data_IF_430282917008
#
_entry.id   IF_430282917008
#
_cell.length_a   1.000
_cell.length_b   1.000
_cell.length_c   1.000
_cell.angle_alpha   90.00
_cell.angle_beta   90.00
_cell.angle_gamma   90.00
#
_symmetry.space_group_name_H-M   'P 1'
#
loop_
_entity.id
_entity.type
_entity.pdbx_description
1 polymer ?
#
# COMPACT_ATOMS: atom_id res chain seq x y z
N UNK A 1 1.99 0.38 -24.09
CA UNK A 1 2.99 0.35 -23.31
C UNK A 1 2.40 0.25 -21.87
N UNK A 2 3.05 -0.34 -20.90
CA UNK A 2 2.55 -0.87 -19.71
C UNK A 2 2.40 0.85 -18.65
N UNK A 3 1.91 0.92 -17.83
CA UNK A 3 1.13 2.28 -17.15
C UNK A 3 1.07 1.40 -15.54
N UNK A 4 2.10 1.49 -14.89
CA UNK A 4 2.41 1.09 -13.87
C UNK A 4 2.24 1.83 -12.31
N UNK A 5 0.59 1.43 -11.65
CA UNK A 5 0.54 2.25 -10.32
C UNK A 5 0.88 1.45 -9.18
N UNK A 6 2.12 2.42 -8.60
CA UNK A 6 2.56 2.21 -7.33
C UNK A 6 1.62 2.51 -6.64
N UNK A 7 1.45 1.01 -5.77
CA UNK A 7 1.00 1.45 -4.13
C UNK A 7 1.34 1.43 -2.93
N UNK A 8 1.20 1.15 -1.68
CA UNK A 8 1.75 0.83 -0.80
C UNK A 8 0.62 1.29 0.88
N UNK A 9 0.91 0.49 1.92
CA UNK A 9 -0.39 0.91 3.36
C UNK A 9 0.96 1.96 4.06
N UNK A 10 0.11 2.76 5.11
CA UNK A 10 0.45 3.83 5.70
C UNK A 10 2.00 3.19 6.85
N UNK A 11 2.14 2.13 6.82
CA UNK A 11 2.71 1.60 8.09
C UNK A 11 4.22 1.52 7.15
N UNK A 12 4.21 1.87 5.95
CA UNK A 12 5.61 1.79 5.33
C UNK A 12 6.42 2.99 5.69
N UNK A 13 5.97 3.84 6.46
CA UNK A 13 7.06 5.46 6.82
C UNK A 13 6.97 6.19 5.67
N UNK A 14 6.27 6.07 4.40
CA UNK A 14 6.61 6.97 3.63
C UNK A 14 6.57 8.51 3.50
N UNK A 15 6.87 9.36 3.26
CA UNK A 15 7.37 10.75 3.63
C UNK A 15 6.02 10.61 2.68
N UNK A 16 4.66 11.81 2.95
CA UNK A 16 3.63 12.06 1.67
C UNK A 16 4.16 12.88 0.60
N UNK A 17 5.02 13.72 1.03
CA UNK A 17 5.49 14.87 -0.26
C UNK A 17 6.45 13.50 -0.99
N UNK A 18 7.06 13.00 -0.68
CA UNK A 18 7.56 11.75 -1.47
C UNK A 18 6.81 11.10 -2.85
N UNK A 19 5.75 10.73 -1.97
CA UNK A 19 4.93 9.77 -2.56
C UNK A 19 3.74 10.29 -3.81
N UNK A 20 3.82 11.84 -3.52
CA UNK A 20 3.00 12.67 -4.26
C UNK A 20 3.84 12.78 -5.47
N UNK A 21 5.14 13.16 -5.04
CA UNK A 21 6.20 13.67 -6.13
C UNK A 21 6.73 12.06 -7.02
N UNK A 22 6.32 10.76 -6.73
CA UNK A 22 6.24 9.99 -7.27
C UNK A 22 5.27 9.18 -8.09
N UNK A 23 3.83 9.46 -7.41
CA UNK A 23 2.44 9.30 -8.05
C UNK A 23 2.37 7.80 -7.23
N UNK A 24 3.07 7.33 -6.31
CA UNK A 24 2.50 6.22 -5.20
C UNK A 24 1.48 6.70 -4.11
N UNK A 25 0.17 6.09 -4.56
CA UNK A 25 -0.49 5.84 -3.61
C UNK A 25 -0.80 5.18 -2.17
N UNK A 26 -0.59 5.98 -1.26
CA UNK A 26 -0.44 5.39 -0.01
C UNK A 26 -1.82 4.88 0.79
N UNK A 27 -2.22 3.85 1.13
CA UNK A 27 -3.60 3.29 1.71
C UNK A 27 -3.56 3.43 3.20
N UNK A 28 -4.06 4.02 3.64
CA UNK A 28 -3.97 4.36 5.18
C UNK A 28 -4.68 3.05 6.04
N UNK A 29 -3.84 2.54 6.98
CA UNK A 29 -4.43 2.26 7.97
C UNK A 29 -5.22 2.67 9.03
N UNK A 30 -6.48 1.99 9.43
CA UNK A 30 -7.17 2.39 10.38
C UNK A 30 -6.64 2.45 11.61
N UNK A 31 -6.72 3.24 12.50
CA UNK A 31 -6.17 3.18 13.97
C UNK A 31 -7.76 4.20 14.71
N UNK A 32 -8.25 3.19 16.11
CA UNK A 32 -8.96 3.68 17.09
C UNK A 32 -7.96 3.67 18.32
N UNK A 33 -8.89 5.08 19.03
CA UNK A 33 -8.02 5.82 19.72
C UNK A 33 -9.77 5.40 20.79
N UNK A 34 -9.38 5.50 21.64
CA UNK A 34 -10.96 5.49 22.93
C UNK A 34 -12.09 5.65 22.35
N UNK A 35 -12.05 4.21 21.37
CA UNK A 35 -13.57 3.94 20.58
C UNK A 35 -13.69 4.95 19.54
N UNK A 36 -12.79 6.11 19.22
CA UNK A 36 -12.83 6.65 17.54
C UNK A 36 -11.72 6.34 16.83
N UNK A 37 -12.75 6.37 15.52
CA UNK A 37 -12.12 5.61 14.53
C UNK A 37 -10.96 6.64 13.69
N UNK A 38 -10.02 6.58 13.31
CA UNK A 38 -9.19 7.35 12.51
C UNK A 38 -8.45 6.80 11.40
N UNK A 39 -7.75 7.54 10.64
CA UNK A 39 -7.11 6.80 9.04
C UNK A 39 -5.58 7.55 9.43
N UNK A 40 -4.47 7.21 9.75
CA UNK A 40 -3.29 7.06 9.57
C UNK A 40 -2.90 7.85 8.58
N UNK A 41 -2.14 9.16 9.40
CA UNK A 41 -1.36 10.00 8.07
C UNK A 41 -2.72 10.79 7.36
N UNK A 42 -3.99 10.68 7.69
CA UNK A 42 -5.09 11.25 6.75
C UNK A 42 -5.99 12.48 7.54
N UNK A 43 -6.41 11.72 8.86
CA UNK A 43 -6.63 12.69 9.76
C UNK A 43 -5.78 13.06 10.80
N UNK A 44 -4.39 12.41 11.08
CA UNK A 44 -3.35 13.45 11.88
C UNK A 44 -2.30 13.35 11.52
N UNK A 45 -0.93 13.86 11.62
CA UNK A 45 0.54 14.21 10.86
C UNK A 45 0.98 12.97 12.15
N UNK A 46 2.35 12.29 12.19
CA UNK A 46 2.51 12.09 13.04
C UNK A 46 2.84 12.33 14.80
N UNK A 47 3.14 14.29 14.24
CA UNK A 47 3.40 14.54 15.67
C UNK A 47 2.00 14.73 16.45
N UNK A 48 0.86 15.17 15.47
CA UNK A 48 0.09 15.09 16.76
C UNK A 48 -0.84 14.15 16.60
N UNK A 49 -0.19 12.93 16.48
CA UNK A 49 -0.89 11.53 16.77
C UNK A 49 -0.23 11.20 18.17
N UNK A 50 1.09 11.05 18.50
CA UNK A 50 1.94 11.63 19.89
C UNK A 50 1.36 12.38 20.79
N UNK A 51 0.64 13.61 20.45
CA UNK A 51 -0.01 13.72 21.54
C UNK A 51 -1.51 13.71 21.94
N UNK A 52 -2.17 12.53 21.03
CA UNK A 52 -3.23 12.00 20.70
C UNK A 52 -2.74 10.69 21.60
N UNK A 53 -1.95 9.95 21.67
CA UNK A 53 -1.73 8.86 22.07
C UNK A 53 -1.23 9.48 23.99
N UNK A 54 -0.92 10.38 24.46
CA UNK A 54 -0.50 10.92 25.39
C UNK A 54 -1.68 11.28 26.11
N UNK A 55 -2.62 11.72 25.69
CA UNK A 55 -3.97 11.72 26.20
C UNK A 55 -4.95 10.76 25.95
N UNK A 56 -5.08 9.69 25.59
CA UNK A 56 -5.71 8.25 25.42
C UNK A 56 -5.80 7.76 26.55
N UNK A 57 -6.68 7.33 27.15
CA UNK A 57 -7.40 6.36 28.20
C UNK A 57 -6.34 4.96 28.16
N UNK A 58 -6.32 4.40 26.97
CA UNK A 58 -5.94 3.18 26.50
C UNK A 58 -4.92 3.00 25.12
N UNK A 59 -4.17 2.50 25.60
CA UNK A 59 -3.38 2.04 24.00
C UNK A 59 -4.04 2.24 22.82
N UNK A 60 -3.50 2.73 21.61
CA UNK A 60 -4.58 2.86 20.18
C UNK A 60 -3.84 1.58 19.99
N UNK A 61 -5.06 1.30 19.35
CA UNK A 61 -5.53 -0.10 18.32
C UNK A 61 -5.33 0.22 17.02
N UNK A 62 -5.13 -0.81 16.07
CA UNK A 62 -4.79 -0.34 14.74
C UNK A 62 -5.94 -1.70 13.72
N UNK A 63 -6.34 -1.67 12.38
CA UNK A 63 -7.28 -2.76 12.47
C UNK A 63 -6.54 -3.05 10.92
N UNK A 64 -6.84 -3.76 10.23
CA UNK A 64 -6.47 -4.56 9.11
C UNK A 64 -7.26 -3.38 8.11
N UNK A 65 -6.64 -3.16 7.05
CA UNK A 65 -7.56 -2.25 5.77
C UNK A 65 -8.12 -3.44 5.11
N UNK A 66 -9.41 -3.52 4.67
CA UNK A 66 -10.82 -3.48 4.43
C UNK A 66 -10.35 -4.26 2.77
N UNK A 67 -10.77 -5.79 2.21
CA UNK A 67 -11.12 -5.68 0.97
C UNK A 67 -11.75 -4.90 -0.19
N UNK A 68 -12.88 -3.85 0.80
CA UNK A 68 -13.53 -2.90 -0.26
C UNK A 68 -12.88 -1.80 -0.18
N UNK A 69 -11.93 -1.43 0.71
CA UNK A 69 -11.09 -0.07 0.37
C UNK A 69 -10.10 -1.01 -0.70
N UNK A 70 -9.32 -1.79 -0.59
CA UNK A 70 -8.16 -1.91 -1.32
C UNK A 70 -9.57 -2.28 -3.14
N UNK A 71 -10.32 -2.29 -3.21
CA UNK A 71 -10.87 -2.51 -4.53
C UNK A 71 -11.46 -1.14 -4.93
N UNK A 72 -11.83 0.05 -4.04
CA UNK A 72 -12.04 1.09 -4.61
C UNK A 72 -10.45 1.79 -5.15
N UNK A 73 -8.88 1.47 -4.53
CA UNK A 73 -8.12 1.96 -5.21
C UNK A 73 -7.39 1.30 -6.48
N UNK A 74 -7.97 -0.49 -6.58
CA UNK A 74 -7.80 -0.84 -8.05
C UNK A 74 -8.95 -0.46 -9.05
N UNK A 75 -10.24 -0.30 -8.57
CA UNK A 75 -11.33 0.51 -9.44
C UNK A 75 -10.69 2.06 -10.27
N UNK A 76 -9.85 2.59 -9.20
CA UNK A 76 -9.41 4.32 -9.42
C UNK A 76 -8.28 4.10 -10.64
N UNK A 77 -7.72 3.03 -9.88
CA UNK A 77 -6.19 2.96 -11.07
C UNK A 77 -6.56 2.17 -12.43
N UNK A 78 -8.21 1.33 -12.42
CA UNK A 78 -8.38 0.99 -13.75
C UNK A 78 -9.08 1.86 -14.37
N UNK A 79 -9.87 3.52 -13.80
CA UNK A 79 -10.61 4.15 -14.68
C UNK A 79 -9.59 5.18 -15.04
N UNK A 80 -8.37 5.65 -14.18
CA UNK A 80 -7.17 6.18 -14.85
C UNK A 80 -6.33 5.74 -15.93
N UNK A 81 -6.16 4.34 -16.30
CA UNK A 81 -6.13 3.83 -17.65
C UNK A 81 -4.57 3.24 -16.89
N UNK A 82 -4.46 2.93 -15.53
CA UNK A 82 -3.33 1.72 -15.32
C UNK A 82 -3.50 0.12 -15.88
N UNK A 83 -2.54 0.08 -16.57
CA UNK A 83 -2.81 -1.64 -17.15
C UNK A 83 -1.84 -2.20 -16.29
N UNK A 84 -0.89 -1.86 -15.21
CA UNK A 84 -0.62 -2.72 -13.93
C UNK A 84 -0.24 -2.02 -12.69
N UNK A 85 -0.81 -2.53 -11.80
CA UNK A 85 -0.93 -2.12 -10.20
C UNK A 85 0.17 -3.28 -9.56
N UNK A 86 1.02 -2.58 -8.42
CA UNK A 86 2.19 -3.36 -7.95
C UNK A 86 1.61 -2.65 -6.33
N UNK A 87 1.35 -3.42 -5.70
CA UNK A 87 0.87 -3.29 -4.07
C UNK A 87 2.08 -4.19 -3.32
N UNK A 88 2.79 -3.18 -2.57
CA UNK A 88 4.08 -3.84 -1.68
C UNK A 88 3.00 -3.21 -0.47
N UNK A 89 3.09 -4.55 0.39
CA UNK A 89 2.21 -4.37 2.31
C UNK A 89 3.04 -4.78 3.00
N UNK A 90 3.35 -4.32 4.14
CA UNK A 90 3.15 -4.87 5.75
C UNK A 90 3.65 -6.36 5.44
N UNK A 91 4.64 -6.58 6.20
CA UNK A 91 4.80 -8.22 6.53
C UNK A 91 3.19 -9.15 6.64
N UNK A 92 2.83 -10.19 6.10
CA UNK A 92 1.87 -10.73 5.90
C UNK A 92 2.17 -11.84 7.59
N UNK A 93 3.39 -12.08 8.18
CA UNK A 93 3.54 -12.70 9.35
C UNK A 93 2.98 -11.57 10.65
N UNK A 94 2.56 -10.54 10.12
CA UNK A 94 2.47 -9.54 11.24
C UNK A 94 1.25 -9.04 11.23
N UNK A 95 0.49 -8.97 9.83
CA UNK A 95 -1.04 -8.14 9.52
C UNK A 95 -1.87 -8.58 8.88
N UNK A 96 -2.92 -9.00 8.53
CA UNK A 96 -3.68 -9.50 7.59
C UNK A 96 -4.08 -8.49 6.91
N UNK A 97 -3.48 -7.59 6.73
CA UNK A 97 -3.38 -6.61 5.67
C UNK A 97 -2.78 -7.22 4.28
N UNK A 98 -1.95 -7.83 4.11
CA UNK A 98 -1.79 -8.26 2.91
C UNK A 98 -2.51 -9.58 2.69
N UNK A 99 -3.55 -10.29 3.51
CA UNK A 99 -4.32 -11.06 3.10
C UNK A 99 -5.54 -10.57 2.36
N UNK A 100 -6.09 -9.55 3.18
CA UNK A 100 -7.06 -8.30 2.74
C UNK A 100 -7.33 -7.58 1.29
N UNK A 101 -5.64 -7.40 0.55
CA UNK A 101 -5.39 -6.94 -0.09
C UNK A 101 -5.65 -8.09 -1.77
N UNK A 102 -5.17 -9.43 -1.40
CA UNK A 102 -5.68 -10.08 -2.45
C UNK A 102 -7.10 -10.36 -2.54
N UNK A 103 -7.82 -10.32 -1.05
CA UNK A 103 -9.39 -10.99 -0.98
C UNK A 103 -9.91 -9.21 -2.13
N UNK A 104 -9.32 -8.19 -2.08
CA UNK A 104 -9.70 -7.08 -2.39
C UNK A 104 -9.59 -7.01 -3.60
N UNK A 105 -8.60 -8.14 -4.13
CA UNK A 105 -8.57 -8.17 -6.08
C UNK A 105 -9.47 -8.93 -6.94
N UNK A 106 -10.30 -10.22 -5.65
CA UNK A 106 -11.07 -10.99 -6.24
C UNK A 106 -12.40 -9.92 -6.35
N UNK A 107 -12.65 -9.67 -5.43
CA UNK A 107 -13.62 -8.38 -5.09
C UNK A 107 -13.88 -7.17 -6.39
N UNK A 108 -12.56 -6.86 -6.44
CA UNK A 108 -12.82 -5.75 -7.70
C UNK A 108 -12.87 -6.55 -9.14
N UNK A 109 -12.50 -8.05 -9.42
CA UNK A 109 -12.47 -8.30 -10.96
C UNK A 109 -14.41 -9.01 -11.27
N UNK A 110 -14.90 -9.13 -9.34
CA UNK A 110 -16.19 -9.67 -9.53
C UNK A 110 -17.52 -8.51 -9.69
N UNK A 111 -16.72 -7.43 -9.28
CA UNK A 111 -17.57 -6.25 -9.63
C UNK A 111 -17.27 -5.19 -10.45
N UNK A 112 -16.10 -5.92 -11.36
CA UNK A 112 -15.67 -4.90 -12.62
C UNK A 112 -15.38 -6.11 -13.41
N UNK A 113 -16.28 -6.43 -14.05
CA UNK A 113 -15.92 -7.92 -15.34
C UNK A 113 -15.39 -7.27 -16.57
N UNK A 114 -15.48 -6.12 -16.79
CA UNK A 114 -14.93 -5.55 -18.28
C UNK A 114 -13.33 -4.87 -18.21
N UNK A 115 -13.06 -5.35 -16.60
CA UNK A 115 -11.31 -4.79 -16.43
C UNK A 115 -10.37 -6.09 -16.24
N UNK A 116 -10.88 -7.11 -16.54
CA UNK A 116 -10.10 -8.45 -16.83
C UNK A 116 -9.51 -8.94 -18.25
N UNK A 117 -8.03 -8.82 -18.10
CA UNK A 117 -7.36 -8.83 -18.93
C UNK A 117 -6.79 -7.38 -19.73
N UNK A 118 -7.43 -6.28 -18.71
CA UNK A 118 -7.29 -4.84 -19.33
C UNK A 118 -6.47 -4.46 -18.23
N UNK A 119 -5.74 -4.50 -17.07
CA UNK A 119 -5.56 -4.52 -15.47
C UNK A 119 -4.88 -5.74 -14.78
N UNK A 120 -3.76 -6.03 -14.63
CA UNK A 120 -3.05 -6.40 -13.57
C UNK A 120 -2.83 -6.02 -12.53
N UNK A 121 -3.09 -6.61 -11.16
CA UNK A 121 -2.65 -6.30 -9.97
C UNK A 121 -1.29 -7.27 -9.20
N UNK A 122 -0.95 -6.70 -9.05
CA UNK A 122 0.65 -7.53 -8.38
C UNK A 122 0.54 -7.04 -7.00
N UNK A 123 0.46 -8.29 -5.66
CA UNK A 123 0.19 -8.22 -4.24
C UNK A 123 1.60 -8.83 -3.83
N UNK A 124 2.70 -7.90 -3.61
CA UNK A 124 3.96 -8.11 -2.80
C UNK A 124 3.66 -8.22 -1.12
N UNK A 125 4.56 -9.28 -0.57
CA UNK A 125 4.53 -9.58 0.66
C UNK A 125 5.72 -8.79 0.85
N UNK A 126 6.28 -7.85 1.63
CA UNK A 126 7.43 -7.10 2.03
C UNK A 126 8.10 -7.94 2.77
N UNK A 127 7.69 -8.63 4.19
CA UNK A 127 8.13 -9.80 4.88
C UNK A 127 8.92 -8.48 6.21
N UNK A 128 8.32 -7.08 5.98
CA UNK A 128 9.56 -6.47 6.95
C UNK A 128 8.33 -5.11 7.00
N UNK A 129 8.92 -4.18 7.87
CA UNK A 129 8.01 -3.41 8.50
C UNK A 129 8.99 -1.59 7.82
N UNK A 130 7.88 -0.41 8.06
CA UNK A 130 8.63 1.01 7.62
C UNK A 130 9.30 1.06 6.57
N UNK A 131 10.55 1.82 6.95
CA UNK A 131 11.52 1.87 5.61
C UNK A 131 11.62 0.79 4.91
N UNK A 132 11.89 -0.25 5.77
CA UNK A 132 12.30 -1.56 4.80
C UNK A 132 11.71 -1.55 3.85
N UNK A 133 10.53 -1.70 3.98
CA UNK A 133 9.74 -1.51 2.41
C UNK A 133 9.73 -0.20 2.07
N UNK A 134 9.08 0.76 2.48
CA UNK A 134 8.76 2.48 2.19
C UNK A 134 9.47 2.67 0.99
N UNK A 135 10.98 2.24 1.55
CA UNK A 135 11.68 2.63 0.48
C UNK A 135 12.10 2.53 -1.01
N UNK A 136 12.47 0.90 -1.01
CA UNK A 136 12.32 -0.05 -2.28
C UNK A 136 11.35 0.50 -2.85
N UNK A 137 10.11 0.32 -2.18
CA UNK A 137 8.42 1.21 -2.88
C UNK A 137 8.78 2.66 -3.81
N UNK A 138 9.76 3.61 -3.46
CA UNK A 138 9.98 4.58 -3.75
C UNK A 138 10.82 4.40 -5.20
N UNK A 139 11.84 3.16 -4.82
CA UNK A 139 12.62 3.03 -5.92
C UNK A 139 12.04 2.65 -7.28
N UNK A 140 11.29 1.67 -6.68
CA UNK A 140 10.42 0.84 -7.54
C UNK A 140 9.51 1.76 -8.50
N UNK A 141 9.19 2.98 -8.14
CA UNK A 141 8.23 3.87 -8.90
C UNK A 141 9.14 4.76 -9.54
N UNK A 142 10.31 4.87 -9.20
CA UNK A 142 11.56 5.64 -10.11
C UNK A 142 11.65 5.01 -11.30
N UNK A 143 11.59 3.31 -11.06
CA UNK A 143 12.07 2.72 -12.55
C UNK A 143 10.81 2.44 -13.13
N UNK A 144 9.37 2.61 -12.93
CA UNK A 144 8.69 2.40 -13.63
C UNK A 144 8.55 3.84 -14.39
N UNK A 145 8.89 5.46 -13.74
CA UNK A 145 9.03 6.25 -14.79
C UNK A 145 10.11 6.52 -15.95
N UNK A 146 11.17 5.64 -15.32
CA UNK A 146 12.44 5.23 -16.42
C UNK A 146 11.80 4.32 -17.38
N UNK A 147 10.84 3.53 -17.36
CA UNK A 147 10.02 2.50 -17.97
C UNK A 147 10.72 1.47 -18.83
N UNK A 148 10.92 1.25 -17.07
CA UNK A 148 11.02 -0.40 -16.82
C UNK A 148 9.85 -1.60 -16.67
N UNK A 149 10.11 -2.53 -16.77
CA UNK A 149 8.73 -3.15 -16.94
C UNK A 149 8.38 -3.92 -15.75
N UNK A 150 7.17 -4.51 -15.37
CA UNK A 150 6.32 -5.07 -14.45
C UNK A 150 7.71 -6.19 -14.01
N UNK A 151 8.08 -6.78 -14.35
CA UNK A 151 8.84 -8.11 -14.24
C UNK A 151 10.13 -7.55 -13.34
N UNK A 152 10.90 -6.31 -13.89
CA UNK A 152 11.85 -5.74 -13.74
C UNK A 152 11.53 -5.15 -12.68
N UNK A 153 11.05 -4.21 -12.46
CA UNK A 153 10.11 -4.02 -11.24
C UNK A 153 9.96 -5.03 -9.68
N UNK A 154 9.47 -6.11 -10.44
CA UNK A 154 8.81 -6.92 -9.34
C UNK A 154 10.32 -8.03 -8.87
N UNK A 155 11.26 -8.28 -9.88
CA UNK A 155 12.55 -8.83 -9.63
C UNK A 155 13.27 -7.79 -8.84
N UNK A 156 13.21 -6.51 -8.68
CA UNK A 156 14.10 -5.58 -7.72
C UNK A 156 13.62 -6.10 -6.54
N UNK A 157 12.18 -5.84 -6.10
CA UNK A 157 11.38 -5.58 -5.22
C UNK A 157 11.59 -7.27 -4.24
N UNK A 158 11.67 -8.48 -5.20
CA UNK A 158 12.14 -9.85 -4.13
C UNK A 158 13.85 -10.27 -4.16
N UNK A 159 14.46 -9.41 -5.17
CA UNK A 159 16.38 -9.18 -4.62
C UNK A 159 15.90 -8.44 -3.27
N UNK A 160 15.32 -7.58 -3.19
CA UNK A 160 15.69 -6.72 -2.21
C UNK A 160 14.97 -7.40 -0.68
N UNK A 161 13.78 -7.90 -0.82
CA UNK A 161 13.25 -8.31 0.64
C UNK A 161 14.11 -9.62 0.81
N UNK A 162 14.41 -10.20 -0.26
CA UNK A 162 15.34 -11.63 0.28
C UNK A 162 16.49 -11.39 0.62
N UNK A 163 17.80 -9.82 0.34
CA UNK A 163 18.47 -9.77 1.39
C UNK A 163 18.35 -8.81 2.55
N UNK A 164 17.32 -8.13 3.00
CA UNK A 164 16.98 -7.79 4.25
C UNK A 164 16.82 -8.35 5.07
N UNK A 165 18.13 -8.42 5.61
CA UNK A 165 17.99 -9.32 7.16
C UNK A 165 17.32 -8.67 8.19
N UNK A 166 16.39 -9.10 9.06
CA UNK A 166 15.82 -8.34 9.84
C UNK A 166 15.56 -8.99 11.40
#
# INVERSE_FOLDING_TARGET
MQRIKMMTDSASDLPRQSAQELGIDIIPIPIAVDGQGYLEGVDFTPREFYSIMQSAKEIPTTSQISPVTYCEYYYRAYQEGYTDVILVGISSTASATYLRAKDGVELFFDNCLDAKGKINIHIVDSKTFSLGYGYPVMQAAKMSREGKTVEEILTFLQDWFERLDI
#
